data_IF_007238026539
#
_entry.id   IF_007238026539
#
_cell.length_a   1.000
_cell.length_b   1.000
_cell.length_c   1.000
_cell.angle_alpha   90.00
_cell.angle_beta   90.00
_cell.angle_gamma   90.00
#
_symmetry.space_group_name_H-M   'P 1'
#
loop_
_entity.id
_entity.type
_entity.pdbx_description
1 polymer ?
#
# COMPACT_ATOMS: atom_id res chain seq x y z
N UNK A 1 16.93 66.46 -11.68
CA UNK A 1 15.81 66.66 -12.30
C UNK A 1 15.67 65.39 -12.48
N UNK A 2 14.95 64.86 -11.14
CA UNK A 2 14.32 63.19 -11.21
C UNK A 2 13.17 63.32 -11.06
N UNK A 3 12.63 62.60 -12.34
CA UNK A 3 10.94 63.04 -12.07
C UNK A 3 10.44 61.45 -11.66
N UNK A 4 9.56 61.51 -10.32
CA UNK A 4 9.05 60.72 -9.85
C UNK A 4 7.51 60.57 -10.36
N UNK A 5 7.32 59.60 -11.07
CA UNK A 5 5.90 59.21 -11.81
C UNK A 5 4.80 58.93 -10.43
N UNK A 6 4.13 59.79 -9.81
CA UNK A 6 3.15 59.34 -9.05
C UNK A 6 2.07 58.68 -9.64
N UNK A 7 1.89 57.41 -9.24
CA UNK A 7 0.12 56.46 -9.40
C UNK A 7 -0.81 57.47 -9.17
N UNK A 8 -1.68 57.09 -9.40
CA UNK A 8 -3.07 57.64 -9.53
C UNK A 8 -4.20 56.81 -8.44
N UNK A 9 -3.99 57.60 -7.15
CA UNK A 9 -4.96 57.06 -6.18
C UNK A 9 -6.23 56.85 -6.75
N UNK A 10 -6.65 55.68 -6.98
CA UNK A 10 -8.29 55.28 -7.02
C UNK A 10 -8.27 53.84 -7.72
N UNK A 11 -7.65 52.67 -7.94
CA UNK A 11 -8.32 51.58 -8.14
C UNK A 11 -7.99 50.81 -6.75
N UNK A 12 -9.51 50.28 -6.61
CA UNK A 12 -10.05 49.15 -5.56
C UNK A 12 -9.04 47.82 -6.02
N UNK A 13 -8.08 47.47 -5.47
CA UNK A 13 -7.31 45.98 -5.88
C UNK A 13 -8.61 45.13 -6.08
N UNK A 14 -8.69 44.45 -7.18
CA UNK A 14 -9.90 43.41 -7.41
C UNK A 14 -9.64 42.10 -6.48
N UNK A 15 -10.55 41.82 -5.86
CA UNK A 15 -10.59 40.78 -4.50
C UNK A 15 -9.48 39.87 -5.28
N UNK A 16 -8.32 39.34 -5.15
CA UNK A 16 -7.93 38.06 -5.68
C UNK A 16 -9.04 37.46 -4.86
N UNK A 17 -9.75 36.46 -5.35
CA UNK A 17 -10.19 34.94 -4.97
C UNK A 17 -9.16 34.30 -4.02
N UNK A 18 -9.20 34.30 -3.11
CA UNK A 18 -8.41 33.27 -2.45
C UNK A 18 -9.00 31.89 -2.84
N UNK A 19 -7.98 31.24 -3.52
CA UNK A 19 -7.90 30.01 -3.84
C UNK A 19 -7.59 29.19 -2.70
N UNK A 20 -8.59 29.07 -2.02
CA UNK A 20 -8.23 28.18 -0.63
C UNK A 20 -7.98 26.90 -0.83
N UNK A 21 -7.01 26.24 -0.12
CA UNK A 21 -5.62 25.46 -0.08
C UNK A 21 -6.15 24.10 -0.94
N UNK A 22 -6.85 24.03 -2.40
CA UNK A 22 -7.20 22.95 -2.84
C UNK A 22 -5.63 21.93 -2.90
N UNK A 23 -4.67 22.30 -2.90
CA UNK A 23 -3.60 21.44 -2.78
C UNK A 23 -3.83 20.13 -1.61
N UNK A 24 -4.02 21.06 -0.27
CA UNK A 24 -4.00 19.87 1.16
C UNK A 24 -5.09 19.73 0.76
N UNK A 25 -6.14 19.55 0.53
CA UNK A 25 -7.49 19.00 0.23
C UNK A 25 -7.08 18.00 -1.18
N UNK A 26 -6.66 17.71 -1.98
CA UNK A 26 -6.51 16.77 -2.67
C UNK A 26 -5.14 15.97 -2.37
N UNK A 27 -4.15 16.45 -1.75
CA UNK A 27 -3.03 15.19 -0.82
C UNK A 27 -3.69 14.70 0.04
N UNK A 28 -4.93 14.81 1.36
CA UNK A 28 -5.58 14.51 1.86
C UNK A 28 -6.06 13.31 1.20
N UNK A 29 -6.77 13.67 -0.09
CA UNK A 29 -7.62 12.59 -0.50
C UNK A 29 -7.12 11.40 -1.20
N UNK A 30 -5.65 11.52 -1.83
CA UNK A 30 -5.52 10.70 -2.52
C UNK A 30 -4.59 10.17 -1.41
N UNK A 31 -3.70 10.38 -0.52
CA UNK A 31 -3.17 9.70 0.59
C UNK A 31 -4.55 8.77 1.39
N UNK A 32 -5.36 9.06 1.47
CA UNK A 32 -6.45 8.01 2.28
C UNK A 32 -7.26 6.93 1.25
N UNK A 33 -7.16 7.25 -0.37
CA UNK A 33 -7.05 6.51 -1.45
C UNK A 33 -6.10 5.37 -1.70
N UNK A 34 -5.05 5.60 -1.53
CA UNK A 34 -3.67 4.72 -1.69
C UNK A 34 -3.87 3.74 -0.65
N UNK A 35 -4.24 4.39 0.69
CA UNK A 35 -4.29 2.90 1.83
C UNK A 35 -5.38 2.09 1.78
N UNK A 36 -6.50 2.35 1.14
CA UNK A 36 -7.88 1.72 1.09
C UNK A 36 -7.72 0.45 -0.14
N UNK A 37 -6.77 0.93 -1.29
CA UNK A 37 -6.19 0.36 -2.28
C UNK A 37 -5.70 -1.12 -1.61
N UNK A 38 -4.55 -0.54 -0.57
CA UNK A 38 -3.79 -1.69 -0.10
C UNK A 38 -4.08 -2.54 0.99
N UNK A 39 -5.55 -1.72 1.84
CA UNK A 39 -6.19 -2.82 2.45
C UNK A 39 -7.18 -3.80 1.92
N UNK A 40 -7.93 -3.22 0.92
CA UNK A 40 -8.37 -4.18 -0.27
C UNK A 40 -7.73 -5.20 -0.62
N UNK A 41 -6.32 -5.24 -0.87
CA UNK A 41 -5.86 -6.26 -1.47
C UNK A 41 -5.35 -7.08 -0.62
N UNK A 42 -4.80 -6.91 0.70
CA UNK A 42 -4.87 -7.56 1.96
C UNK A 42 -5.96 -8.79 2.36
N UNK A 43 -6.84 -8.25 2.09
CA UNK A 43 -8.42 -8.84 2.02
C UNK A 43 -8.54 -9.67 0.66
N UNK A 44 -7.64 -9.55 -0.22
CA UNK A 44 -7.83 -10.37 -1.77
C UNK A 44 -8.49 -10.16 -2.48
N UNK A 45 -9.10 -8.43 -2.33
CA UNK A 45 -10.34 -8.21 -3.38
C UNK A 45 -9.66 -7.08 -4.15
N UNK A 46 -10.36 -6.75 -5.35
CA UNK A 46 -10.39 -6.31 -7.07
C UNK A 46 -10.35 -4.82 -6.76
N UNK A 47 -10.12 -4.12 -7.58
CA UNK A 47 -10.19 -2.70 -7.45
C UNK A 47 -12.40 -2.47 -7.60
N UNK A 48 -12.90 -3.52 -8.71
CA UNK A 48 -13.96 -3.78 -8.69
C UNK A 48 -15.27 -3.45 -7.63
N UNK A 49 -14.10 -4.32 -6.34
CA UNK A 49 -14.96 -4.55 -4.75
C UNK A 49 -14.74 -3.09 -4.31
N UNK A 50 -13.69 -2.63 -4.53
CA UNK A 50 -13.53 -1.56 -3.99
C UNK A 50 -14.05 -0.25 -4.59
N UNK A 51 -14.64 -0.29 -5.69
CA UNK A 51 -15.86 0.56 -6.17
C UNK A 51 -17.00 0.34 -5.71
N UNK A 52 -17.98 -0.59 -5.94
CA UNK A 52 -18.12 -0.80 -4.42
C UNK A 52 -18.29 -0.52 -3.33
N UNK A 53 -17.38 -0.85 -2.79
CA UNK A 53 -17.42 -0.38 -1.53
C UNK A 53 -17.26 1.54 -1.25
N UNK A 54 -16.48 1.30 -1.65
CA UNK A 54 -16.74 3.27 -2.27
C UNK A 54 -18.20 3.72 -2.51
N UNK A 55 -18.50 3.22 -3.05
CA UNK A 55 -20.09 3.58 -3.69
C UNK A 55 -21.12 3.44 -2.30
N UNK A 56 -20.99 2.29 -1.77
CA UNK A 56 -21.63 1.83 -0.59
C UNK A 56 -21.16 2.89 0.71
N UNK A 57 -20.17 3.24 0.83
CA UNK A 57 -19.89 4.00 2.20
C UNK A 57 -19.86 5.73 1.43
N UNK A 58 -20.98 5.87 0.34
CA UNK A 58 -20.17 7.29 0.22
C UNK A 58 -19.41 7.72 -0.46
N UNK A 59 -18.54 7.11 -0.36
CA UNK A 59 -16.65 7.63 -0.26
C UNK A 59 -16.49 7.97 -2.15
N UNK A 60 -15.61 8.96 -2.37
CA UNK A 60 -15.18 9.21 -3.43
C UNK A 60 -14.16 7.88 -3.80
N UNK A 61 -14.64 7.81 -5.34
CA UNK A 61 -14.02 6.47 -6.58
C UNK A 61 -12.61 6.55 -6.25
N UNK A 62 -12.32 5.36 -5.87
CA UNK A 62 -11.12 5.04 -5.71
C UNK A 62 -10.12 5.39 -6.85
N UNK A 63 -8.37 5.51 -6.91
CA UNK A 63 -7.77 5.51 -8.29
C UNK A 63 -7.89 5.17 -9.39
N UNK A 64 -7.76 5.52 -10.03
CA UNK A 64 -7.98 5.42 -11.77
C UNK A 64 -7.26 3.64 -12.33
N UNK A 65 -7.84 3.09 -12.85
CA UNK A 65 -7.30 1.98 -13.40
C UNK A 65 -5.92 1.65 -13.46
N UNK A 66 -5.35 2.66 -14.36
CA UNK A 66 -3.87 2.53 -15.00
C UNK A 66 -3.18 2.79 -13.67
N UNK A 67 -3.41 3.86 -12.64
CA UNK A 67 -2.88 3.90 -11.42
C UNK A 67 -2.39 2.84 -9.95
N UNK A 68 -3.92 1.96 -10.37
CA UNK A 68 -4.20 1.14 -9.38
C UNK A 68 -2.99 -0.50 -9.87
N UNK A 69 -3.00 -0.43 -11.28
CA UNK A 69 -2.16 -1.46 -11.80
C UNK A 69 -0.74 -1.13 -11.81
N UNK A 70 -0.35 -0.17 -11.93
CA UNK A 70 0.88 0.52 -11.34
C UNK A 70 1.41 0.33 -10.13
N UNK A 71 0.34 0.33 -9.09
CA UNK A 71 0.69 0.20 -7.67
C UNK A 71 1.12 -1.30 -7.85
N UNK A 72 0.29 -2.38 -8.05
CA UNK A 72 -0.09 -3.50 -8.27
C UNK A 72 1.26 -4.70 -8.77
N UNK A 73 1.86 -3.70 -10.05
CA UNK A 73 3.12 -4.26 -10.43
C UNK A 73 3.99 -4.14 -9.23
N UNK A 74 3.89 -2.93 -8.92
CA UNK A 74 5.35 -2.71 -7.70
C UNK A 74 5.15 -3.40 -6.72
N UNK A 75 3.66 -3.57 -6.16
CA UNK A 75 3.66 -4.40 -5.07
C UNK A 75 4.08 -5.93 -5.11
N UNK A 76 3.35 -6.35 -6.13
CA UNK A 76 3.80 -8.16 -6.46
C UNK A 76 5.26 -8.17 -6.97
N UNK A 77 5.98 -7.22 -7.50
CA UNK A 77 7.63 -7.25 -7.33
C UNK A 77 7.88 -7.17 -6.18
N UNK A 78 7.61 -6.01 -4.95
CA UNK A 78 8.32 -6.45 -3.80
C UNK A 78 8.47 -7.18 -2.94
N UNK A 79 6.75 -7.97 -3.31
CA UNK A 79 6.60 -9.29 -2.16
C UNK A 79 7.05 -10.40 -3.04
N UNK A 80 7.60 -10.06 -4.06
CA UNK A 80 8.31 -11.55 -4.84
C UNK A 80 9.88 -11.71 -4.21
N UNK A 81 9.61 -10.19 -4.06
CA UNK A 81 11.73 -10.14 -3.27
C UNK A 81 11.65 -10.35 -2.14
N UNK A 82 10.28 -9.92 -0.82
CA UNK A 82 10.37 -10.57 0.14
C UNK A 82 10.71 -12.27 0.26
N UNK A 83 9.35 -12.48 -0.41
CA UNK A 83 9.07 -14.15 -0.72
C UNK A 83 10.71 -14.85 -0.85
N UNK A 84 11.35 -14.21 -1.65
CA UNK A 84 12.97 -14.97 -1.92
C UNK A 84 13.48 -14.80 -1.26
N UNK A 85 13.51 -13.68 -0.30
CA UNK A 85 14.87 -13.65 0.75
C UNK A 85 14.04 -14.21 2.01
N UNK A 86 12.73 -14.52 2.33
CA UNK A 86 12.61 -15.07 3.42
C UNK A 86 12.62 -16.93 3.31
N UNK A 87 12.32 -17.26 1.86
CA UNK A 87 12.53 -18.41 1.53
C UNK A 87 14.17 -18.90 1.70
N UNK A 88 15.20 -17.85 1.60
CA UNK A 88 16.71 -18.01 2.05
C UNK A 88 16.93 -18.33 3.26
N UNK A 89 16.34 -17.18 3.87
CA UNK A 89 16.80 -17.40 5.17
C UNK A 89 16.32 -18.18 6.10
N UNK A 90 14.99 -18.93 5.68
CA UNK A 90 14.55 -20.07 6.26
C UNK A 90 15.02 -21.42 6.26
N UNK A 91 15.79 -21.59 4.68
CA UNK A 91 16.80 -22.58 4.73
C UNK A 91 18.32 -22.35 4.78
N UNK A 92 18.44 -20.67 5.40
CA UNK A 92 19.82 -21.21 6.34
C UNK A 92 19.97 -21.42 7.79
N UNK A 93 18.40 -20.99 8.26
CA UNK A 93 18.03 -21.74 9.77
C UNK A 93 18.36 -22.78 9.74
N UNK A 94 17.44 -23.55 8.80
CA UNK A 94 17.45 -24.76 8.98
C UNK A 94 18.39 -25.59 8.89
N UNK A 95 19.64 -25.41 7.81
CA UNK A 95 20.89 -25.51 7.34
C UNK A 95 21.34 -25.46 9.18
N UNK A 96 21.41 -24.87 9.28
CA UNK A 96 22.47 -23.97 11.00
C UNK A 96 21.70 -24.71 11.88
N UNK A 97 20.72 -25.42 12.21
CA UNK A 97 19.93 -26.18 13.36
C UNK A 97 19.68 -27.66 12.35
N UNK A 98 20.49 -28.65 11.65
CA UNK A 98 20.56 -29.33 11.29
C UNK A 98 22.08 -30.19 11.45
N UNK A 99 22.35 -30.98 12.28
CA UNK A 99 23.55 -31.47 12.79
C UNK A 99 24.39 -32.33 11.73
N UNK A 100 23.10 -33.37 10.85
CA UNK A 100 23.59 -33.84 9.74
C UNK A 100 23.41 -33.53 8.27
N UNK A 101 22.71 -32.03 8.43
CA UNK A 101 22.45 -31.43 6.63
C UNK A 101 21.67 -32.18 6.38
N UNK A 102 20.35 -33.22 6.86
CA UNK A 102 19.34 -33.65 6.71
C UNK A 102 17.85 -32.94 6.61
N UNK A 103 18.30 -32.19 5.46
CA UNK A 103 16.42 -31.13 5.64
C UNK A 103 15.62 -32.31 4.92
N UNK A 104 14.65 -32.82 5.90
CA UNK A 104 13.66 -33.56 5.45
C UNK A 104 12.36 -32.77 5.62
N UNK A 105 12.18 -32.56 4.64
CA UNK A 105 10.92 -31.56 3.81
C UNK A 105 9.77 -32.18 4.14
N UNK A 106 8.87 -32.27 5.39
CA UNK A 106 7.69 -32.89 6.02
C UNK A 106 6.74 -32.22 4.27
N UNK A 107 6.31 -33.68 3.79
CA UNK A 107 5.99 -32.94 2.35
C UNK A 107 4.04 -33.16 2.59
N UNK A 108 4.15 -32.91 3.81
CA UNK A 108 2.54 -32.10 3.93
C UNK A 108 2.08 -30.52 4.18
N UNK A 109 2.99 -29.90 3.90
CA UNK A 109 2.93 -28.31 4.15
C UNK A 109 2.85 -27.66 4.95
N UNK A 110 2.97 -28.64 6.00
CA UNK A 110 2.84 -27.42 7.84
C UNK A 110 4.62 -26.98 8.24
N UNK A 111 3.85 -25.65 7.87
CA UNK A 111 5.42 -25.11 8.06
C UNK A 111 5.90 -25.64 9.88
N UNK A 112 6.92 -25.87 10.25
CA UNK A 112 7.24 -26.44 11.94
C UNK A 112 7.88 -24.67 11.84
N UNK A 113 7.27 -23.26 12.54
CA UNK A 113 7.62 -22.41 13.23
C UNK A 113 8.07 -23.02 14.30
N UNK A 114 9.00 -23.23 14.27
CA UNK A 114 10.00 -23.28 15.82
C UNK A 114 10.06 -22.46 16.87
N UNK A 115 9.37 -22.93 17.85
CA UNK A 115 9.02 -22.03 18.86
C UNK A 115 7.25 -21.76 18.95
N UNK A 116 6.25 -21.60 18.24
CA UNK A 116 4.97 -21.73 18.54
C UNK A 116 4.43 -23.61 18.43
N UNK A 117 3.92 -23.83 20.05
CA UNK A 117 3.25 -24.81 19.99
C UNK A 117 1.55 -24.31 19.68
N UNK A 118 1.06 -24.46 18.76
CA UNK A 118 -0.44 -24.73 18.13
C UNK A 118 -0.89 -25.98 19.10
N UNK A 119 -1.75 -25.59 19.53
CA UNK A 119 -2.50 -26.24 20.46
C UNK A 119 -3.48 -27.40 19.54
N UNK A 120 -3.24 -27.44 18.01
CA UNK A 120 -4.12 -28.11 17.44
C UNK A 120 -3.62 -28.95 16.52
N UNK A 121 -3.44 -30.29 16.76
CA UNK A 121 -2.62 -30.79 15.78
C UNK A 121 -3.40 -31.37 14.78
N UNK A 122 -2.73 -31.33 13.90
CA UNK A 122 -3.64 -31.75 12.23
C UNK A 122 -3.67 -33.44 12.21
N UNK A 123 -4.83 -33.72 12.27
CA UNK A 123 -5.87 -35.00 11.85
C UNK A 123 -5.57 -35.16 10.64
N UNK A 124 -4.85 -35.91 10.14
CA UNK A 124 -5.38 -36.12 8.37
C UNK A 124 -6.21 -37.67 8.48
N UNK A 125 -7.59 -37.73 7.78
CA UNK A 125 -8.45 -38.71 7.75
C UNK A 125 -8.16 -40.21 7.22
#
# INVERSE_FOLDING_TARGET
MENTHRRPSGKRPKKRRFRGNHFMKVCSHTYVAERRDTTMRCIGQGLESLKTFCAVMSLPNPVEQKSYDVINNKLSRVMKEVAEESMKRAAVEENSSSPDNLLTVSGDGTWKTRGHSSLIGVCTV
#
